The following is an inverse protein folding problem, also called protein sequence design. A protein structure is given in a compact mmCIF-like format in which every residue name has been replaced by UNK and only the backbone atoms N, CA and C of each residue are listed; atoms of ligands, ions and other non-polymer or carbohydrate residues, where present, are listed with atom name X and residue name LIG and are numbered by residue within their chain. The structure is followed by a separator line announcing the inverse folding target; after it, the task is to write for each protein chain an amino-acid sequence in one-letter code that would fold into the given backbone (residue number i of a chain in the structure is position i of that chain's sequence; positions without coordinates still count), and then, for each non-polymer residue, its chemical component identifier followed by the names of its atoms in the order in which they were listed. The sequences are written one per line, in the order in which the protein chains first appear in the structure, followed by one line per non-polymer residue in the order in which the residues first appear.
data_IF_878244518656
#
_entry.id   IF_878244518656
#
_cell.length_a   1.000
_cell.length_b   1.000
_cell.length_c   1.000
_cell.angle_alpha   90.00
_cell.angle_beta   90.00
_cell.angle_gamma   90.00
#
_symmetry.space_group_name_H-M   'P 1'
#
loop_
_entity.id
_entity.type
_entity.pdbx_description
1 polymer ?
#
# COMPACT_ATOMS: atom_id res chain seq x y z
N UNK A 1 -26.21 -9.95 -2.24
CA UNK A 1 -25.17 -9.79 -2.25
C UNK A 1 -24.18 -9.48 -0.97
N UNK A 2 -23.63 -9.96 -0.16
CA UNK A 2 -22.61 -9.11 0.66
C UNK A 2 -21.45 -8.62 0.51
N UNK A 3 -20.86 -7.24 0.54
CA UNK A 3 -19.62 -6.24 -0.19
C UNK A 3 -19.01 -6.76 1.18
N UNK A 4 -17.62 -7.19 1.35
CA UNK A 4 -16.69 -7.23 2.41
C UNK A 4 -15.95 -6.18 2.39
N UNK A 5 -15.84 -5.45 3.34
CA UNK A 5 -14.43 -4.63 3.66
C UNK A 5 -13.08 -4.92 4.07
N UNK A 6 -12.54 -4.71 3.57
CA UNK A 6 -11.05 -5.39 3.85
C UNK A 6 -9.91 -4.12 3.67
N UNK A 7 -9.17 -4.13 5.47
CA UNK A 7 -7.72 -2.80 4.99
C UNK A 7 -6.63 -4.10 4.74
N UNK A 8 -5.74 -3.47 3.51
CA UNK A 8 -4.92 -3.92 2.97
C UNK A 8 -3.63 -2.69 3.44
N UNK A 9 -2.71 -3.34 4.04
CA UNK A 9 -1.27 -2.37 4.38
C UNK A 9 -0.49 -2.75 2.64
N UNK A 10 0.20 -1.56 2.15
CA UNK A 10 1.04 -2.03 1.62
C UNK A 10 2.47 -0.78 1.51
N UNK A 11 3.71 -1.91 1.31
CA UNK A 11 4.54 -0.70 2.08
C UNK A 11 5.72 -1.49 0.76
N UNK A 12 6.96 -0.85 0.98
CA UNK A 12 7.96 -0.84 -0.09
C UNK A 12 9.41 0.17 0.73
N UNK A 13 10.23 -0.70 0.57
CA UNK A 13 11.61 0.02 0.77
C UNK A 13 12.97 -0.12 -0.37
N UNK A 14 12.03 -0.80 -1.42
CA UNK A 14 12.79 -0.87 -2.64
C UNK A 14 13.18 0.58 -3.72
N UNK A 15 13.67 0.70 -4.85
CA UNK A 15 14.41 1.68 -5.38
C UNK A 15 13.01 2.94 -5.62
N UNK A 16 12.78 3.68 -5.32
CA UNK A 16 11.59 4.42 -5.46
C UNK A 16 10.03 4.22 -5.16
N UNK A 17 10.46 4.11 -3.80
CA UNK A 17 9.38 3.46 -3.06
C UNK A 17 7.99 3.82 -3.02
N UNK A 18 7.63 5.31 -3.09
CA UNK A 18 6.56 6.37 -3.17
C UNK A 18 6.26 5.64 -4.53
N UNK A 19 6.83 5.39 -5.95
CA UNK A 19 6.30 5.20 -7.02
C UNK A 19 5.28 3.61 -6.70
N UNK A 20 6.32 2.90 -5.84
CA UNK A 20 5.83 1.38 -6.18
C UNK A 20 4.25 1.11 -5.17
N UNK A 21 4.69 2.02 -4.56
CA UNK A 21 3.21 1.67 -3.26
C UNK A 21 1.81 2.89 -3.95
N UNK A 22 2.19 3.68 -4.79
CA UNK A 22 1.34 4.54 -5.59
C UNK A 22 0.97 3.17 -6.86
N UNK A 23 1.86 3.10 -7.63
CA UNK A 23 1.52 2.07 -8.34
C UNK A 23 0.81 0.88 -7.85
N UNK A 24 1.06 0.02 -6.98
CA UNK A 24 0.51 -0.94 -6.29
C UNK A 24 -1.40 -0.30 -6.29
N UNK A 25 -1.42 0.86 -5.34
CA UNK A 25 -2.82 0.96 -5.54
C UNK A 25 -3.91 1.46 -6.93
N UNK A 26 -3.03 1.30 -7.95
CA UNK A 26 -3.56 1.76 -9.17
C UNK A 26 -3.83 0.10 -9.60
N UNK A 27 -2.94 -0.94 -9.52
CA UNK A 27 -3.17 -2.11 -9.99
C UNK A 27 -4.35 -2.39 -9.09
N UNK A 28 -4.85 -2.00 -7.76
CA UNK A 28 -6.18 -2.91 -7.23
C UNK A 28 -7.25 -1.88 -8.00
N UNK A 29 -7.36 -1.34 -8.72
CA UNK A 29 -8.53 -0.90 -9.55
C UNK A 29 -8.81 -1.67 -10.51
N UNK A 30 -7.56 -2.48 -10.88
CA UNK A 30 -7.87 -3.27 -12.13
C UNK A 30 -7.96 -4.26 -11.63
N UNK A 31 -8.32 -4.89 -10.54
CA UNK A 31 -8.65 -6.08 -10.12
C UNK A 31 -10.31 -6.44 -9.92
N UNK A 32 -10.42 -7.69 -11.20
CA UNK A 32 -11.97 -7.54 -10.84
C UNK A 32 -13.18 -7.36 -10.18
N UNK A 33 -13.94 -6.86 -9.68
CA UNK A 33 -15.14 -7.28 -8.78
C UNK A 33 -14.57 -6.20 -7.10
N UNK A 34 -13.22 -5.46 -7.45
CA UNK A 34 -12.73 -5.40 -6.13
C UNK A 34 -12.79 -3.73 -6.52
N UNK A 35 -13.10 -2.94 -5.14
CA UNK A 35 -13.01 -1.62 -5.72
C UNK A 35 -12.33 -0.83 -4.30
N UNK A 36 -11.31 0.24 -4.47
CA UNK A 36 -10.40 0.79 -3.71
C UNK A 36 -11.56 2.24 -3.37
N UNK A 37 -11.53 2.03 -1.72
CA UNK A 37 -12.92 2.95 -1.65
C UNK A 37 -11.66 3.99 -0.49
N UNK A 38 -11.21 3.92 -0.04
CA UNK A 38 -10.02 5.08 0.24
C UNK A 38 -8.66 4.50 0.36
N UNK A 39 -7.63 5.50 0.40
CA UNK A 39 -5.99 5.39 0.73
C UNK A 39 -5.66 6.73 1.52
N UNK A 40 -5.31 5.87 2.00
CA UNK A 40 -4.24 6.55 3.52
C UNK A 40 -3.22 7.29 3.14
N UNK A 41 -2.71 8.59 3.45
CA UNK A 41 -1.33 8.95 2.84
C UNK A 41 -0.78 8.06 3.13
N UNK A 42 0.69 8.40 2.83
CA UNK A 42 2.05 7.93 2.84
C UNK A 42 2.54 8.27 4.26
N UNK A 43 3.11 6.73 4.88
CA UNK A 43 3.98 6.99 5.94
C UNK A 43 5.53 6.32 5.78
N UNK A 44 6.31 7.18 6.45
CA UNK A 44 7.47 6.54 6.29
C UNK A 44 7.82 6.01 7.65
N UNK A 45 8.75 4.99 7.88
CA UNK A 45 9.00 4.07 8.88
C UNK A 45 10.72 3.62 8.91
N UNK A 46 10.93 3.25 10.02
CA UNK A 46 12.72 2.87 9.62
C UNK A 46 12.69 1.11 9.53
N UNK A 47 13.24 0.31 8.70
CA UNK A 47 13.64 -0.44 8.91
C UNK A 47 13.74 -1.58 9.83
N UNK A 48 13.48 -2.25 10.37
CA UNK A 48 13.44 -3.46 11.28
C UNK A 48 14.91 -4.78 11.34
N UNK A 49 15.53 -4.56 12.42
CA UNK A 49 16.89 -4.93 11.90
C UNK A 49 18.41 -3.76 11.57
N UNK A 50 18.99 -4.61 10.52
CA UNK A 50 19.73 -3.69 10.07
C UNK A 50 19.38 -2.41 10.21
N UNK A 51 20.06 -1.33 10.24
CA UNK A 51 19.77 0.10 9.73
C UNK A 51 20.52 0.65 8.43
N UNK A 52 21.13 0.12 7.81
CA UNK A 52 21.91 0.22 6.73
C UNK A 52 21.09 0.19 5.26
N UNK A 53 19.69 0.07 5.35
CA UNK A 53 18.43 -0.25 4.32
C UNK A 53 17.75 0.92 4.85
N UNK A 54 17.36 1.36 3.20
CA UNK A 54 16.15 2.52 3.20
C UNK A 54 14.93 2.19 3.91
N UNK A 55 14.42 3.44 4.42
CA UNK A 55 13.08 4.11 5.03
C UNK A 55 12.11 3.12 4.00
N UNK A 56 10.90 2.25 4.92
CA UNK A 56 9.73 1.91 3.89
C UNK A 56 9.17 3.05 3.71
N UNK A 57 7.82 3.18 2.62
CA UNK A 57 6.72 4.08 2.99
C UNK A 57 5.97 3.14 2.95
N UNK A 58 4.87 2.97 3.50
CA UNK A 58 3.25 2.51 4.08
C UNK A 58 2.56 3.24 3.87
N UNK A 59 1.53 2.32 3.13
CA UNK A 59 0.42 2.82 3.58
C UNK A 59 -0.89 2.04 3.43
N UNK A 60 -2.05 2.38 3.66
CA UNK A 60 -3.21 1.59 4.05
C UNK A 60 -4.40 1.86 3.05
N UNK A 61 -5.02 0.89 2.67
CA UNK A 61 -6.61 0.86 1.48
C UNK A 61 -7.60 0.42 2.02
N UNK A 62 -8.63 0.73 1.90
CA UNK A 62 -10.14 -0.19 2.65
C UNK A 62 -10.58 -0.26 0.64
N UNK A 63 -10.22 -1.92 0.54
CA UNK A 63 -11.18 -2.29 -0.48
C UNK A 63 -12.44 -2.82 0.05
N UNK A 64 -13.47 -2.86 -1.10
CA UNK A 64 -14.80 -3.53 -1.56
C UNK A 64 -14.97 -5.14 -2.26
#
# INVERSE_FOLDING_TARGET
MHKEHVYLGVGSNLENPIKRVTDAFSALHTIEDTRVLKTSSLYSSKPMGPQDQPDYINAVCLIE
#
